data_IF_313368346625
#
_entry.id   IF_313368346625
#
_cell.length_a   1.000
_cell.length_b   1.000
_cell.length_c   1.000
_cell.angle_alpha   90.00
_cell.angle_beta   90.00
_cell.angle_gamma   90.00
#
_symmetry.space_group_name_H-M   'P 1'
#
loop_
_entity.id
_entity.type
_entity.pdbx_description
1 polymer ?
#
# COMPACT_ATOMS: atom_id res chain seq x y z
N UNK A 1 -14.08 21.15 -30.40
CA UNK A 1 -14.36 20.82 -29.64
C UNK A 1 -12.84 20.19 -28.97
N UNK A 2 -12.97 19.26 -27.71
CA UNK A 2 -11.76 19.37 -26.71
C UNK A 2 -10.53 19.36 -27.33
N UNK A 3 -9.64 19.91 -26.86
CA UNK A 3 -8.64 19.54 -26.42
C UNK A 3 -8.23 19.18 -25.47
N UNK A 4 -7.55 17.77 -25.65
CA UNK A 4 -7.54 16.60 -24.62
C UNK A 4 -5.88 17.38 -23.92
N UNK A 5 -6.08 17.89 -23.07
CA UNK A 5 -4.73 17.84 -22.03
C UNK A 5 -4.58 16.78 -21.92
N UNK A 6 -3.19 16.54 -21.96
CA UNK A 6 -2.32 15.19 -21.24
C UNK A 6 -2.44 15.66 -19.72
N UNK A 7 -3.12 15.42 -19.21
CA UNK A 7 -3.34 15.17 -17.37
C UNK A 7 -2.78 14.07 -17.41
N UNK A 8 -1.33 13.92 -17.04
CA UNK A 8 -0.72 12.93 -16.79
C UNK A 8 0.40 13.78 -16.20
N UNK A 9 0.77 15.06 -15.20
CA UNK A 9 1.42 15.27 -14.85
C UNK A 9 0.97 15.07 -12.98
N UNK A 10 -0.24 14.40 -13.02
CA UNK A 10 -0.14 14.04 -11.59
C UNK A 10 0.92 13.38 -11.01
N UNK A 11 1.39 14.78 -10.27
CA UNK A 11 2.70 13.87 -9.49
C UNK A 11 2.56 12.43 -9.50
N UNK A 12 3.80 11.73 -9.50
CA UNK A 12 3.83 10.54 -9.24
C UNK A 12 4.48 10.76 -8.12
N UNK A 13 3.24 10.25 -7.13
CA UNK A 13 3.45 10.14 -6.02
C UNK A 13 4.03 8.57 -5.81
N UNK A 14 4.94 7.77 -5.45
CA UNK A 14 5.54 6.14 -5.58
C UNK A 14 4.48 5.27 -5.12
N UNK A 15 3.49 4.72 -6.27
CA UNK A 15 2.31 3.79 -5.86
C UNK A 15 2.30 3.53 -4.51
N UNK A 16 3.46 2.87 -4.06
CA UNK A 16 3.63 2.64 -2.64
C UNK A 16 3.44 4.10 -1.51
N UNK A 17 3.83 4.85 -1.57
CA UNK A 17 3.39 6.33 -0.74
C UNK A 17 2.05 6.33 -0.91
N UNK A 18 1.52 6.10 -1.85
CA UNK A 18 -0.45 6.28 -2.32
C UNK A 18 -0.93 5.13 -1.18
N UNK A 19 -0.15 4.09 -1.95
CA UNK A 19 -0.91 2.58 -0.85
C UNK A 19 -0.92 2.89 0.62
N UNK A 20 0.17 3.17 1.50
CA UNK A 20 0.66 3.45 2.51
C UNK A 20 -0.42 4.98 3.25
N UNK A 21 -0.41 5.72 2.68
CA UNK A 21 -1.41 6.86 2.53
C UNK A 21 -2.67 6.02 2.75
N UNK A 22 -2.87 5.62 1.98
CA UNK A 22 -4.83 4.96 1.85
C UNK A 22 -4.92 3.93 3.05
N UNK A 23 -4.08 3.15 3.32
CA UNK A 23 -3.72 2.09 4.48
C UNK A 23 -3.79 2.95 5.90
N UNK A 24 -2.81 4.06 6.20
CA UNK A 24 -3.06 4.84 7.13
C UNK A 24 -4.32 5.35 7.35
N UNK A 25 -4.69 5.90 6.47
CA UNK A 25 -6.00 6.86 6.68
C UNK A 25 -7.29 5.79 7.18
N UNK A 26 -7.44 4.51 6.50
CA UNK A 26 -7.89 2.93 6.97
C UNK A 26 -8.03 2.68 8.56
N UNK A 27 -6.66 2.75 8.54
CA UNK A 27 -6.23 2.16 9.76
C UNK A 27 -5.89 3.51 11.00
N UNK A 28 -6.29 4.66 10.73
CA UNK A 28 -6.06 5.69 11.54
C UNK A 28 -7.45 5.46 12.03
N UNK A 29 -8.73 4.76 12.09
CA UNK A 29 -9.83 4.63 12.37
C UNK A 29 -9.89 3.50 13.13
N UNK A 30 -8.44 2.63 13.19
CA UNK A 30 -8.62 1.31 14.19
C UNK A 30 -7.67 1.26 15.39
N UNK A 31 -7.27 2.73 15.53
CA UNK A 31 -6.08 2.84 17.05
C UNK A 31 -4.89 2.04 16.86
N UNK A 32 -4.76 0.82 16.14
CA UNK A 32 -3.68 0.02 16.19
C UNK A 32 -2.67 0.55 15.42
N UNK A 33 -1.36 1.24 16.02
CA UNK A 33 -0.12 1.37 15.10
C UNK A 33 0.50 0.57 14.96
N UNK A 34 0.50 -0.41 15.66
CA UNK A 34 1.55 -2.15 15.04
C UNK A 34 0.86 -2.25 13.98
N UNK A 35 -0.45 -2.63 13.82
CA UNK A 35 -0.81 -2.79 12.67
C UNK A 35 -0.16 -1.57 11.20
N UNK A 36 -0.45 -0.13 11.36
CA UNK A 36 -0.02 0.23 10.08
C UNK A 36 1.11 0.23 9.90
N UNK A 37 2.34 0.18 10.84
CA UNK A 37 3.42 -0.62 10.41
C UNK A 37 3.81 -1.70 9.95
N UNK A 38 3.01 -2.55 10.29
CA UNK A 38 3.07 -4.01 9.70
C UNK A 38 2.29 -3.67 8.16
N UNK A 39 1.77 -3.31 8.21
CA UNK A 39 1.01 -2.97 6.94
C UNK A 39 1.69 -2.12 5.93
N UNK A 40 3.01 -1.45 6.33
CA UNK A 40 3.61 -0.67 5.69
C UNK A 40 4.43 -1.42 4.95
N UNK A 41 5.32 -1.91 5.94
CA UNK A 41 6.47 -2.89 5.47
C UNK A 41 5.87 -4.15 4.70
N UNK A 42 4.86 -4.44 4.71
CA UNK A 42 3.95 -5.46 3.77
C UNK A 42 4.07 -5.12 2.31
N UNK A 43 3.71 -3.13 2.06
CA UNK A 43 3.33 -2.88 0.80
C UNK A 43 4.49 -2.69 0.40
N UNK A 44 5.84 -2.30 1.33
CA UNK A 44 7.32 -2.17 0.52
C UNK A 44 7.77 -3.25 -0.13
N UNK A 45 7.67 -4.56 0.55
CA UNK A 45 7.88 -5.77 0.22
C UNK A 45 7.51 -6.44 -0.78
N UNK A 46 6.04 -5.92 -1.13
CA UNK A 46 5.38 -6.30 -2.26
C UNK A 46 5.25 -5.49 -3.75
N UNK A 47 6.19 -4.44 -3.76
CA UNK A 47 6.88 -3.58 -4.39
C UNK A 47 8.57 -3.68 -5.05
N UNK A 48 9.25 -4.23 -3.81
CA UNK A 48 10.45 -5.32 -4.02
C UNK A 48 10.52 -6.32 -4.45
N UNK A 49 8.83 -7.35 -4.55
CA UNK A 49 8.75 -8.26 -5.10
C UNK A 49 7.86 -8.65 -6.54
N UNK A 50 7.76 -6.82 -6.89
CA UNK A 50 7.67 -6.58 -8.51
C UNK A 50 6.14 -6.14 -8.50
N UNK A 51 5.40 -5.61 -7.57
CA UNK A 51 3.90 -5.45 -7.38
C UNK A 51 3.96 -4.05 -6.83
N UNK A 52 4.16 -2.98 -8.76
CA UNK A 52 4.27 -1.92 -8.25
C UNK A 52 2.44 -1.49 -8.58
N UNK A 53 1.53 -2.01 -8.75
CA UNK A 53 0.12 -1.41 -8.76
C UNK A 53 -0.24 -1.10 -7.51
N UNK A 54 -1.12 -0.05 -7.40
CA UNK A 54 -1.50 0.31 -5.99
C UNK A 54 -3.04 -0.32 -5.85
N UNK A 55 -3.46 -0.62 -6.49
CA UNK A 55 -4.76 -1.66 -6.00
C UNK A 55 -4.71 -3.02 -5.30
N UNK A 56 -3.12 -3.32 -6.36
CA UNK A 56 -2.95 -4.84 -5.57
C UNK A 56 -2.53 -4.66 -4.18
N UNK A 57 -1.08 -3.50 -4.48
CA UNK A 57 -0.62 -3.50 -2.99
C UNK A 57 -1.55 -2.82 -1.62
N UNK A 58 -2.77 -2.60 -2.21
CA UNK A 58 -3.72 -1.93 -1.01
C UNK A 58 -4.62 -3.12 -0.81
N UNK A 59 -4.93 -4.08 -1.89
CA UNK A 59 -6.42 -5.33 -1.74
C UNK A 59 -5.20 -6.38 -0.49
N UNK A 60 -3.79 -6.36 -1.04
CA UNK A 60 -3.07 -7.48 -0.41
C UNK A 60 -2.54 -6.83 0.95
N UNK A 61 -2.47 -5.66 1.24
CA UNK A 61 -2.21 -5.36 2.44
C UNK A 61 -3.59 -5.35 3.27
N UNK A 62 -4.96 -5.04 3.41
CA UNK A 62 -6.06 -4.75 3.80
C UNK A 62 -6.67 -6.48 3.97
N UNK A 63 -5.90 -7.69 2.99
CA UNK A 63 -6.22 -8.59 2.91
C UNK A 63 -5.42 -9.11 3.96
N UNK A 64 -3.98 -9.00 4.39
CA UNK A 64 -3.00 -9.07 5.59
C UNK A 64 -3.70 -8.60 6.96
N UNK A 65 -4.41 -7.57 7.21
CA UNK A 65 -5.04 -6.90 7.96
C UNK A 65 -4.61 -6.29 8.82
N UNK A 66 -3.11 -5.94 8.51
CA UNK A 66 -2.34 -4.96 9.42
C UNK A 66 -1.36 -6.64 10.31
N UNK A 67 -1.63 -7.38 10.00
CA UNK A 67 -1.05 -8.67 10.43
C UNK A 67 0.49 -8.57 9.77
N UNK A 68 1.53 -9.09 10.75
CA UNK A 68 3.24 -8.96 10.72
C UNK A 68 3.60 -10.01 9.44
N UNK A 69 3.78 -9.67 7.91
CA UNK A 69 4.56 -10.30 7.50
C UNK A 69 5.59 -11.05 7.50
N UNK A 70 6.04 -11.79 7.59
CA UNK A 70 7.64 -11.98 7.51
C UNK A 70 7.86 -13.24 6.21
N UNK A 71 8.71 -12.52 5.84
CA UNK A 71 9.35 -12.80 4.40
C UNK A 71 9.71 -14.37 4.54
N UNK A 72 10.40 -14.69 5.63
CA UNK A 72 11.03 -15.77 6.34
C UNK A 72 10.62 -16.79 6.00
N UNK A 73 9.31 -16.87 6.30
CA UNK A 73 8.50 -17.79 6.58
C UNK A 73 7.26 -17.85 5.71
N UNK A 74 7.33 -16.55 4.61
CA UNK A 74 5.97 -16.20 3.86
C UNK A 74 4.61 -16.50 4.69
N UNK A 75 4.81 -15.94 5.54
CA UNK A 75 3.36 -16.17 6.58
C UNK A 75 3.16 -14.76 7.51
N UNK A 76 1.97 -14.49 7.46
CA UNK A 76 1.15 -13.60 8.36
C UNK A 76 1.20 -13.98 10.09
N UNK A 77 2.03 -13.21 10.89
CA UNK A 77 1.67 -13.73 12.39
C UNK A 77 1.43 -12.46 12.65
#
# INVERSE_FOLDING_TARGET
MAFTFPESSVKKADPVERAIRQINRKASISSDAGRVENATAFVVYLYENGIHDEDDLIELALIAGGKRYDPTTGAFV
#
